data_IF_351297116330
#
_entry.id   IF_351297116330
#
_cell.length_a   1.000
_cell.length_b   1.000
_cell.length_c   1.000
_cell.angle_alpha   90.00
_cell.angle_beta   90.00
_cell.angle_gamma   90.00
#
_symmetry.space_group_name_H-M   'P 1'
#
loop_
_entity.id
_entity.type
_entity.pdbx_description
1 polymer ?
#
# COMPACT_ATOMS: atom_id res chain seq x y z
N UNK A 1 28.28 0.09 2.88
CA UNK A 1 27.89 -0.34 1.44
C UNK A 1 28.81 -0.80 0.61
N UNK A 2 28.44 -2.05 -0.54
CA UNK A 2 29.02 -2.00 -0.97
C UNK A 2 29.46 -1.14 -2.75
N UNK A 3 30.65 -1.06 -3.16
CA UNK A 3 31.24 -0.15 -4.05
C UNK A 3 30.87 -0.67 -5.36
N UNK A 4 29.89 -0.40 -6.02
CA UNK A 4 28.99 -0.95 -7.64
C UNK A 4 30.10 -0.09 -8.46
N UNK A 5 30.28 1.41 -8.50
CA UNK A 5 30.80 2.43 -9.53
C UNK A 5 32.00 1.90 -9.63
N UNK A 6 32.27 2.21 -11.41
CA UNK A 6 33.59 2.09 -11.40
C UNK A 6 34.42 3.00 -11.88
N UNK A 7 35.85 3.43 -11.60
CA UNK A 7 36.29 4.90 -11.98
C UNK A 7 35.91 5.34 -12.94
N UNK A 8 35.90 4.86 -14.47
CA UNK A 8 35.19 5.74 -15.29
C UNK A 8 33.75 6.15 -15.45
N UNK A 9 32.61 5.08 -14.68
CA UNK A 9 31.60 5.83 -14.42
C UNK A 9 31.26 6.98 -13.47
N UNK A 10 32.49 6.85 -12.29
CA UNK A 10 32.41 7.86 -11.50
C UNK A 10 32.97 9.29 -11.98
N UNK A 11 33.94 9.25 -13.14
CA UNK A 11 34.71 9.97 -13.71
C UNK A 11 33.67 11.15 -14.83
N UNK A 12 32.67 9.78 -15.71
CA UNK A 12 31.63 10.20 -16.04
C UNK A 12 30.63 11.35 -15.28
N UNK A 13 29.82 10.67 -14.39
CA UNK A 13 29.41 11.23 -13.00
C UNK A 13 29.57 13.17 -12.60
N UNK A 14 30.95 12.52 -12.37
CA UNK A 14 32.03 14.30 -12.31
C UNK A 14 31.87 15.77 -13.37
N UNK A 15 31.70 14.61 -14.86
CA UNK A 15 31.56 15.32 -15.96
C UNK A 15 30.02 15.75 -16.21
N UNK A 16 28.80 14.97 -15.80
CA UNK A 16 27.73 15.55 -15.55
C UNK A 16 27.27 16.39 -14.48
N UNK A 17 27.80 16.38 -13.23
CA UNK A 17 28.03 17.22 -12.39
C UNK A 17 28.68 19.02 -12.77
N UNK A 18 29.26 18.34 -13.49
CA UNK A 18 30.16 19.91 -13.90
C UNK A 18 29.59 20.69 -14.85
N UNK A 19 28.89 19.68 -15.63
CA UNK A 19 28.25 20.61 -16.71
C UNK A 19 27.09 21.31 -16.41
N UNK A 20 26.29 20.67 -15.55
CA UNK A 20 25.10 21.34 -15.00
C UNK A 20 25.96 22.55 -14.16
N UNK A 21 26.83 22.07 -13.49
CA UNK A 21 26.78 23.45 -12.84
C UNK A 21 27.58 24.96 -13.61
N UNK A 22 28.27 24.45 -14.74
CA UNK A 22 28.78 25.44 -16.30
C UNK A 22 27.58 25.98 -16.52
N UNK A 23 25.88 25.44 -16.42
CA UNK A 23 24.53 26.17 -16.86
C UNK A 23 24.17 26.67 -15.71
N UNK A 24 24.94 27.63 -14.47
CA UNK A 24 24.37 28.27 -13.86
C UNK A 24 23.46 27.27 -12.76
N UNK A 25 23.16 26.52 -13.00
CA UNK A 25 22.46 25.36 -12.34
C UNK A 25 23.69 25.09 -10.45
N UNK A 26 23.19 25.98 -9.87
CA UNK A 26 23.94 25.81 -8.40
C UNK A 26 22.91 24.95 -7.48
N UNK A 27 23.72 23.94 -7.34
CA UNK A 27 23.19 22.91 -6.41
C UNK A 27 21.67 22.08 -7.34
N UNK A 28 22.27 20.96 -8.13
CA UNK A 28 20.82 19.87 -8.89
C UNK A 28 20.95 18.94 -8.29
N UNK A 29 19.52 18.00 -7.46
CA UNK A 29 19.70 16.84 -7.80
C UNK A 29 18.94 16.25 -8.57
N UNK A 30 19.46 15.12 -9.58
CA UNK A 30 18.71 14.39 -10.32
C UNK A 30 17.67 13.49 -9.59
N UNK A 31 16.07 13.41 -10.09
CA UNK A 31 15.96 12.44 -9.05
C UNK A 31 15.17 11.34 -10.35
N UNK A 32 15.57 10.11 -10.11
CA UNK A 32 14.62 9.01 -11.19
C UNK A 32 13.81 8.58 -10.35
N UNK A 33 12.35 8.66 -10.30
CA UNK A 33 11.37 7.98 -10.07
C UNK A 33 10.79 6.61 -10.61
N UNK A 34 10.84 5.12 -9.85
CA UNK A 34 10.05 4.35 -10.54
C UNK A 34 8.67 4.16 -9.99
N UNK A 35 7.71 4.39 -10.21
CA UNK A 35 6.16 3.98 -9.89
C UNK A 35 6.12 2.07 -9.90
N UNK A 36 5.54 1.85 -9.00
CA UNK A 36 5.19 0.22 -9.29
C UNK A 36 4.21 0.01 -8.60
N UNK A 37 3.21 -0.40 -8.71
CA UNK A 37 1.74 -0.50 -8.50
C UNK A 37 1.42 -2.03 -8.26
N UNK A 38 2.41 -2.99 -8.82
CA UNK A 38 2.29 -4.20 -8.25
C UNK A 38 3.18 -4.79 -7.60
N UNK A 39 2.96 -5.73 -6.39
CA UNK A 39 3.95 -6.65 -5.34
C UNK A 39 5.19 -7.30 -6.26
N UNK A 40 4.90 -7.79 -7.73
CA UNK A 40 6.28 -8.04 -8.56
C UNK A 40 6.78 -7.12 -9.31
N UNK A 41 7.56 -6.33 -8.74
CA UNK A 41 8.86 -5.48 -9.36
C UNK A 41 9.34 -6.21 -11.07
N UNK A 42 8.27 -5.95 -11.99
CA UNK A 42 9.26 -6.70 -13.31
C UNK A 42 10.50 -5.58 -13.63
N UNK A 43 11.38 -5.71 -13.44
CA UNK A 43 12.34 -4.43 -13.89
C UNK A 43 12.75 -4.83 -15.15
N UNK A 44 12.36 -5.69 -16.04
CA UNK A 44 12.03 -5.31 -17.55
C UNK A 44 11.79 -4.27 -18.29
N UNK A 45 10.75 -3.98 -17.59
CA UNK A 45 9.73 -2.79 -18.13
C UNK A 45 9.38 -1.43 -17.32
N UNK A 46 10.65 -1.12 -16.70
CA UNK A 46 11.20 0.07 -15.97
C UNK A 46 10.80 1.39 -16.65
N UNK A 47 9.48 2.16 -16.85
CA UNK A 47 9.25 3.37 -17.19
C UNK A 47 9.94 4.50 -16.39
N UNK A 48 10.95 4.89 -16.81
CA UNK A 48 11.96 5.54 -16.08
C UNK A 48 10.64 7.23 -16.37
N UNK A 49 10.56 7.99 -15.67
CA UNK A 49 9.98 9.17 -15.07
C UNK A 49 11.33 9.60 -14.43
N UNK A 50 11.52 10.89 -14.80
CA UNK A 50 12.42 11.56 -14.30
C UNK A 50 12.18 12.85 -14.27
N UNK A 51 12.53 13.33 -13.14
CA UNK A 51 12.06 14.48 -12.40
C UNK A 51 13.57 15.38 -12.09
N UNK A 52 14.26 16.48 -13.17
CA UNK A 52 14.93 17.10 -12.40
C UNK A 52 14.64 18.21 -11.73
N UNK A 53 15.01 18.61 -10.34
CA UNK A 53 14.89 19.54 -9.75
C UNK A 53 15.85 20.22 -9.63
N UNK A 54 16.01 21.30 -10.08
CA UNK A 54 17.01 22.30 -10.37
C UNK A 54 16.04 23.68 -9.81
N UNK A 55 17.17 24.40 -8.64
CA UNK A 55 16.64 25.49 -7.98
C UNK A 55 15.92 26.74 -8.86
N UNK A 56 16.01 26.79 -9.98
CA UNK A 56 15.28 27.59 -11.03
C UNK A 56 14.62 27.05 -12.23
N UNK A 57 13.81 25.93 -12.07
CA UNK A 57 12.90 25.57 -13.32
C UNK A 57 13.61 25.08 -14.44
N UNK A 58 14.50 24.49 -14.45
CA UNK A 58 15.05 24.41 -16.04
C UNK A 58 15.11 22.56 -16.34
N UNK A 59 14.26 22.30 -17.18
CA UNK A 59 14.50 20.96 -17.52
C UNK A 59 15.80 21.13 -18.66
N UNK A 60 16.71 19.64 -18.21
CA UNK A 60 17.66 19.21 -19.40
C UNK A 60 17.28 18.48 -19.44
N UNK A 61 18.00 17.93 -21.02
CA UNK A 61 17.52 16.51 -21.16
C UNK A 61 18.88 15.94 -20.60
N UNK A 62 18.79 14.59 -19.83
CA UNK A 62 19.49 13.57 -19.12
C UNK A 62 20.44 13.35 -20.57
N UNK A 63 22.06 12.96 -20.10
CA UNK A 63 22.95 12.38 -20.57
C UNK A 63 22.90 11.05 -20.60
N UNK A 64 22.33 10.70 -22.19
CA UNK A 64 22.01 9.20 -22.54
C UNK A 64 23.05 8.23 -22.08
N UNK A 65 24.42 8.61 -21.46
CA UNK A 65 25.25 7.58 -20.76
C UNK A 65 24.75 7.17 -19.04
N UNK A 66 24.00 8.27 -18.78
CA UNK A 66 23.85 8.04 -16.99
C UNK A 66 22.68 6.45 -17.22
N UNK A 67 21.63 6.25 -18.17
CA UNK A 67 21.24 5.59 -18.29
C UNK A 67 21.69 3.78 -17.49
N UNK A 68 22.43 3.72 -18.28
CA UNK A 68 23.37 2.27 -18.36
C UNK A 68 24.15 2.44 -16.64
N UNK A 69 23.92 3.48 -16.05
CA UNK A 69 24.52 3.60 -14.57
C UNK A 69 23.46 3.59 -13.71
N UNK A 70 22.28 3.98 -14.16
CA UNK A 70 20.32 3.61 -13.34
C UNK A 70 20.90 2.37 -13.27
N UNK A 71 20.53 1.75 -14.56
CA UNK A 71 20.10 0.35 -15.06
C UNK A 71 21.06 -0.64 -13.71
N UNK A 72 22.23 -0.10 -14.05
CA UNK A 72 23.29 -1.49 -12.91
C UNK A 72 23.08 -1.02 -11.46
N UNK A 73 22.43 -0.19 -11.30
CA UNK A 73 22.52 -0.19 -9.71
C UNK A 73 21.23 -0.46 -9.28
N UNK A 74 20.20 -0.28 -9.79
CA UNK A 74 19.02 -1.00 -9.88
C UNK A 74 19.13 -2.84 -9.85
N UNK A 75 19.98 -2.95 -10.48
CA UNK A 75 19.78 -4.61 -10.97
C UNK A 75 21.35 -5.51 -10.00
N UNK A 76 21.74 -4.31 -9.43
CA UNK A 76 22.45 -4.22 -7.78
C UNK A 76 21.27 -4.84 -6.86
N UNK A 77 20.54 -3.92 -6.89
CA UNK A 77 19.37 -3.79 -5.42
C UNK A 77 18.74 -4.77 -6.09
N UNK A 78 17.97 -5.02 -7.01
CA UNK A 78 17.42 -6.40 -7.28
C UNK A 78 18.37 -7.82 -6.94
N UNK A 79 19.30 -8.29 -7.67
CA UNK A 79 20.65 -9.09 -7.28
C UNK A 79 20.56 -9.58 -5.79
N UNK A 80 20.65 -8.37 -4.73
CA UNK A 80 20.72 -8.34 -3.49
C UNK A 80 20.13 -8.18 -2.49
N UNK A 81 18.11 -8.31 -3.41
CA UNK A 81 16.81 -8.72 -2.51
C UNK A 81 17.05 -7.30 -1.59
N UNK A 82 17.67 -6.19 -2.06
CA UNK A 82 17.29 -5.06 -1.20
C UNK A 82 15.99 -4.27 -0.81
N UNK A 83 14.90 -5.07 -1.47
CA UNK A 83 13.56 -4.28 -1.96
C UNK A 83 12.59 -5.12 -0.65
N UNK A 84 12.96 -5.87 -0.28
CA UNK A 84 11.99 -6.55 0.68
C UNK A 84 11.68 -6.04 2.10
N UNK A 85 10.72 -5.07 2.26
CA UNK A 85 10.43 -4.57 3.30
C UNK A 85 10.21 -5.70 4.21
N UNK A 86 10.81 -5.88 5.37
CA UNK A 86 10.87 -6.48 6.18
C UNK A 86 9.44 -6.45 7.16
N UNK A 87 8.79 -5.06 7.52
CA UNK A 87 7.48 -4.49 7.90
C UNK A 87 6.45 -4.75 7.62
N UNK A 88 5.92 -5.19 6.55
CA UNK A 88 4.70 -5.26 5.61
C UNK A 88 4.24 -7.22 5.15
N UNK A 89 3.73 -7.19 5.12
CA UNK A 89 2.85 -8.13 4.35
C UNK A 89 2.95 -7.59 2.53
N UNK A 90 3.61 -8.41 2.00
CA UNK A 90 2.95 -8.31 0.19
C UNK A 90 2.02 -7.37 0.07
N UNK A 91 1.08 -7.98 0.64
CA UNK A 91 -0.55 -8.02 0.60
C UNK A 91 -1.31 -6.42 1.00
N UNK A 92 -0.54 -5.96 1.92
CA UNK A 92 -0.55 -4.73 2.59
C UNK A 92 0.11 -3.73 2.36
N UNK A 93 0.84 -4.01 0.94
CA UNK A 93 1.73 -2.67 0.49
C UNK A 93 0.75 -2.07 -0.65
N UNK A 94 0.57 -0.46 -0.54
CA UNK A 94 -0.47 0.19 -1.77
C UNK A 94 0.54 0.36 -2.54
N UNK A 95 1.67 1.19 -2.52
CA UNK A 95 2.35 1.92 -3.12
C UNK A 95 4.05 1.83 -2.80
N UNK A 96 4.68 1.67 -4.07
CA UNK A 96 6.58 1.88 -3.70
C UNK A 96 6.66 2.62 -4.64
N UNK A 97 7.86 3.42 -4.06
CA UNK A 97 8.43 4.40 -5.21
C UNK A 97 10.11 4.10 -4.86
N UNK A 98 10.95 4.08 -6.27
CA UNK A 98 11.95 3.67 -6.15
C UNK A 98 12.66 4.67 -6.54
N UNK A 99 13.77 5.58 -5.69
CA UNK A 99 14.55 7.00 -6.14
C UNK A 99 15.81 7.13 -6.48
N UNK A 100 16.85 7.16 -7.54
CA UNK A 100 17.76 7.18 -7.46
C UNK A 100 18.79 9.15 -7.71
N UNK A 101 18.84 9.40 -6.92
CA UNK A 101 19.40 11.02 -6.22
C UNK A 101 20.96 10.69 -6.97
N UNK A 102 20.92 11.79 -7.05
CA UNK A 102 22.16 12.45 -7.78
C UNK A 102 22.68 13.65 -7.01
N UNK A 103 23.40 13.40 -6.08
CA UNK A 103 23.84 14.76 -5.20
C UNK A 103 24.85 15.75 -6.25
N UNK A 104 24.79 16.81 -6.96
CA UNK A 104 26.07 17.00 -7.94
C UNK A 104 27.09 18.11 -6.57
N UNK A 105 26.58 18.46 -5.62
CA UNK A 105 27.45 19.23 -4.47
C UNK A 105 28.31 18.52 -3.79
N UNK A 106 27.53 17.46 -3.44
CA UNK A 106 28.18 16.24 -2.13
C UNK A 106 28.96 15.28 -3.30
N UNK A 107 29.00 14.90 -4.72
CA UNK A 107 29.32 14.10 -5.13
C UNK A 107 28.89 13.18 -5.06
N UNK A 108 28.08 12.36 -4.79
CA UNK A 108 27.24 11.20 -4.37
C UNK A 108 25.92 10.80 -4.71
N UNK A 109 25.76 9.60 -5.37
CA UNK A 109 24.54 8.96 -5.70
C UNK A 109 24.01 7.75 -4.17
N UNK A 110 22.42 8.54 -4.87
CA UNK A 110 21.87 7.62 -3.42
C UNK A 110 20.62 6.25 -4.26
N UNK A 111 20.45 5.45 -4.40
CA UNK A 111 19.15 4.84 -3.91
C UNK A 111 18.27 4.66 -2.82
N UNK A 112 17.10 5.12 -2.97
CA UNK A 112 16.43 4.84 -2.17
C UNK A 112 14.78 4.31 -2.24
N UNK A 113 14.06 3.96 -1.02
CA UNK A 113 12.96 2.88 -1.72
C UNK A 113 11.88 3.70 -0.55
N UNK A 114 11.00 4.52 -1.22
CA UNK A 114 10.00 5.09 -0.91
C UNK A 114 8.96 3.72 -0.78
N UNK A 115 8.07 3.53 0.34
CA UNK A 115 7.00 2.77 -0.20
C UNK A 115 5.75 3.27 1.53
N UNK A 116 4.47 2.66 1.07
CA UNK A 116 3.54 2.78 1.85
C UNK A 116 2.36 1.63 2.07
N UNK A 117 1.86 1.04 3.05
CA UNK A 117 1.54 0.11 3.32
C UNK A 117 -0.05 0.51 4.59
N UNK A 118 -0.76 -0.40 4.20
CA UNK A 118 -1.75 -0.45 5.30
C UNK A 118 -1.56 -0.68 6.32
N UNK A 119 -1.62 -0.46 7.81
CA UNK A 119 -1.15 -1.30 8.79
C UNK A 119 -2.83 -0.83 9.51
N UNK A 120 -3.10 -2.06 10.51
CA UNK A 120 -4.51 -2.18 11.17
C UNK A 120 -4.19 -1.15 12.55
N UNK A 121 -5.35 -0.69 12.13
CA UNK A 121 -4.99 0.66 13.31
C UNK A 121 -5.84 0.14 14.29
N UNK A 122 -6.43 1.25 14.95
CA UNK A 122 -7.61 0.83 16.32
C UNK A 122 -8.80 0.19 15.65
N UNK A 123 -8.64 -1.09 16.78
CA UNK A 123 -9.82 -2.39 16.47
C UNK A 123 -11.32 -1.44 17.78
N UNK A 124 -12.16 -1.47 17.11
CA UNK A 124 -13.67 -1.49 17.91
C UNK A 124 -14.67 -2.40 17.57
N UNK A 125 -15.93 -2.43 18.84
CA UNK A 125 -16.32 -3.56 18.36
C UNK A 125 -17.57 -2.71 18.87
N UNK A 126 -18.99 -3.17 18.06
CA UNK A 126 -20.77 -3.31 18.71
C UNK A 126 -21.22 -4.65 18.68
N UNK A 127 -21.77 -4.81 19.76
CA UNK A 127 -22.53 -6.02 19.93
C UNK A 127 -23.96 -5.50 20.09
N UNK A 128 -24.76 -6.38 19.50
CA UNK A 128 -26.51 -6.47 19.48
C UNK A 128 -26.46 -8.06 20.29
N UNK A 129 -27.26 -7.68 21.61
CA UNK A 129 -27.02 -9.12 22.48
C UNK A 129 -28.32 -8.81 23.27
N UNK A 130 -28.49 -10.03 24.10
CA UNK A 130 -30.02 -9.56 24.85
C UNK A 130 -31.37 -9.20 24.18
N UNK A 131 -32.14 -8.45 24.70
CA UNK A 131 -33.30 -8.42 23.75
C UNK A 131 -33.43 -7.59 22.42
N UNK A 132 -32.34 -6.96 22.00
CA UNK A 132 -32.60 -6.02 21.08
C UNK A 132 -32.22 -7.44 20.06
N UNK A 133 -30.60 -8.17 20.04
CA UNK A 133 -29.98 -9.37 19.61
C UNK A 133 -31.73 -10.28 19.19
N UNK A 134 -32.19 -10.67 20.09
CA UNK A 134 -33.24 -11.25 20.03
C UNK A 134 -34.52 -10.81 18.67
N UNK A 135 -34.75 -9.64 19.18
CA UNK A 135 -35.73 -9.11 17.75
C UNK A 135 -35.41 -8.69 16.94
N UNK A 136 -34.00 -9.12 16.60
CA UNK A 136 -33.57 -8.74 15.25
C UNK A 136 -33.81 -10.20 14.62
N UNK A 137 -33.32 -11.30 15.23
CA UNK A 137 -33.28 -12.67 14.88
C UNK A 137 -35.09 -13.21 14.69
N UNK A 138 -35.40 -12.97 15.44
CA UNK A 138 -37.04 -12.96 15.82
C UNK A 138 -38.11 -12.50 14.52
N UNK A 139 -37.80 -10.70 13.96
CA UNK A 139 -38.16 -10.71 13.09
C UNK A 139 -37.43 -11.21 11.60
N UNK A 140 -35.82 -11.38 11.68
CA UNK A 140 -35.68 -12.10 10.25
C UNK A 140 -36.31 -13.70 10.35
N UNK A 141 -36.59 -14.13 11.42
CA UNK A 141 -37.37 -15.73 11.03
C UNK A 141 -38.92 -15.62 10.84
N UNK A 142 -39.24 -14.56 11.65
CA UNK A 142 -41.01 -13.96 10.67
C UNK A 142 -40.81 -13.48 9.47
N UNK A 143 -40.44 -13.30 8.50
CA UNK A 143 -39.92 -12.63 7.55
C UNK A 143 -39.87 -13.88 6.74
N UNK A 144 -39.06 -15.05 7.47
CA UNK A 144 -38.75 -16.27 6.02
C UNK A 144 -37.28 -15.89 5.88
N UNK A 145 -36.33 -14.71 6.31
CA UNK A 145 -34.96 -14.67 5.92
C UNK A 145 -34.04 -15.67 6.37
N UNK A 146 -34.41 -16.32 7.76
CA UNK A 146 -33.57 -17.69 8.39
C UNK A 146 -33.76 -18.69 7.97
N UNK A 147 -35.01 -18.73 6.93
CA UNK A 147 -35.20 -20.01 6.20
C UNK A 147 -34.48 -20.30 4.94
N UNK A 148 -33.69 -18.96 4.63
CA UNK A 148 -32.67 -19.39 3.23
C UNK A 148 -31.54 -19.39 3.61
N UNK A 149 -31.07 -19.42 4.99
CA UNK A 149 -30.02 -19.74 5.26
C UNK A 149 -29.32 -21.55 5.50
N UNK A 150 -28.02 -21.80 5.53
CA UNK A 150 -27.78 -23.06 5.76
C UNK A 150 -27.03 -22.69 7.35
N UNK A 151 -27.50 -23.19 8.73
CA UNK A 151 -26.73 -22.80 9.74
C UNK A 151 -26.07 -24.04 9.85
N UNK A 152 -24.89 -23.27 10.08
CA UNK A 152 -23.71 -24.21 10.34
C UNK A 152 -23.69 -25.22 11.75
N UNK A 153 -23.26 -26.31 12.48
CA UNK A 153 -23.48 -27.14 13.33
C UNK A 153 -23.07 -26.16 14.57
N UNK A 154 -21.78 -25.39 14.19
CA UNK A 154 -21.57 -24.90 15.56
C UNK A 154 -22.40 -23.02 15.36
N UNK A 155 -23.55 -22.98 15.10
CA UNK A 155 -24.11 -21.82 14.91
C UNK A 155 -23.78 -20.59 15.18
N UNK A 156 -22.50 -20.42 13.60
CA UNK A 156 -21.67 -19.18 13.89
C UNK A 156 -21.47 -19.13 12.05
N UNK A 157 -22.15 -17.56 12.28
CA UNK A 157 -21.65 -17.07 10.68
C UNK A 157 -21.05 -15.85 10.74
N UNK A 158 -20.08 -15.95 9.68
CA UNK A 158 -19.11 -14.73 9.46
C UNK A 158 -19.65 -14.07 7.90
N UNK A 159 -19.71 -12.95 7.90
CA UNK A 159 -19.90 -12.06 6.94
C UNK A 159 -19.00 -11.00 7.20
N UNK A 160 -18.66 -10.84 6.32
CA UNK A 160 -17.08 -9.72 6.17
C UNK A 160 -16.89 -8.94 4.93
N UNK A 161 -16.44 -7.60 5.48
CA UNK A 161 -16.35 -6.38 4.55
C UNK A 161 -15.03 -5.94 4.90
N UNK A 162 -15.33 -5.10 3.43
CA UNK A 162 -13.65 -4.31 3.17
C UNK A 162 -13.86 -2.90 2.83
N UNK A 163 -13.52 -1.98 3.25
CA UNK A 163 -13.82 -0.70 2.30
C UNK A 163 -12.22 0.11 2.24
N UNK A 164 -12.11 0.69 0.87
CA UNK A 164 -10.47 1.78 0.86
C UNK A 164 -11.31 2.43 -0.65
N UNK A 165 -10.48 3.75 -0.92
CA UNK A 165 -10.39 5.03 -1.76
C UNK A 165 -11.75 5.33 -2.23
N UNK A 166 -12.91 5.32 -1.04
CA UNK A 166 -13.59 6.03 -0.99
C UNK A 166 -15.35 5.17 -1.95
N UNK A 167 -14.74 4.01 -2.05
CA UNK A 167 -15.78 2.56 -2.38
C UNK A 167 -15.56 1.41 -0.99
N UNK A 168 -16.74 0.45 -0.85
CA UNK A 168 -16.28 -0.38 -0.06
C UNK A 168 -17.84 -1.59 -0.16
N UNK A 169 -17.59 -3.16 0.37
CA UNK A 169 -18.59 -4.07 -0.22
C UNK A 169 -18.31 -5.23 1.35
N UNK A 170 -19.49 -5.68 1.59
CA UNK A 170 -19.70 -6.38 2.26
C UNK A 170 -19.99 -7.68 1.58
N UNK A 171 -19.12 -8.72 2.03
CA UNK A 171 -19.31 -10.14 0.95
C UNK A 171 -20.23 -10.93 1.16
N UNK A 172 -20.90 -11.31 -0.39
CA UNK A 172 -22.25 -11.63 -0.74
C UNK A 172 -22.43 -13.16 -0.06
N UNK A 173 -21.48 -13.56 0.73
CA UNK A 173 -21.26 -15.39 1.22
C UNK A 173 -20.86 -15.35 2.24
N UNK A 174 -21.10 -16.07 3.49
CA UNK A 174 -20.71 -16.50 4.66
C UNK A 174 -19.53 -17.41 4.42
N UNK A 175 -18.00 -16.87 4.86
CA UNK A 175 -17.03 -17.73 4.92
C UNK A 175 -16.78 -18.75 5.08
N UNK A 176 -17.65 -19.87 5.63
CA UNK A 176 -17.99 -21.28 5.55
C UNK A 176 -18.88 -22.45 4.96
N UNK A 177 -19.88 -20.98 4.61
CA UNK A 177 -20.53 -21.90 3.53
C UNK A 177 -21.04 -21.77 2.46
N UNK A 178 -20.14 -20.33 2.22
CA UNK A 178 -20.34 -20.03 0.02
C UNK A 178 -21.92 -19.83 0.11
N UNK A 179 -22.49 -20.02 1.28
CA UNK A 179 -24.07 -19.69 0.80
C UNK A 179 -24.30 -17.92 0.69
N UNK A 180 -25.21 -17.66 -0.52
CA UNK A 180 -26.16 -16.13 -0.57
C UNK A 180 -26.23 -15.79 0.49
N UNK A 181 -25.63 -14.45 0.87
CA UNK A 181 -26.94 -13.80 1.83
C UNK A 181 -27.59 -13.19 1.81
N UNK A 182 -28.86 -13.73 2.58
CA UNK A 182 -30.12 -13.14 1.94
C UNK A 182 -29.45 -11.35 2.42
N UNK A 183 -30.93 -10.70 1.18
CA UNK A 183 -30.54 -9.37 0.82
C UNK A 183 -31.14 -8.42 2.22
N UNK A 184 -31.77 -8.96 3.10
CA UNK A 184 -32.44 -8.64 4.37
C UNK A 184 -31.08 -8.26 5.35
N UNK A 185 -30.47 -9.59 5.32
CA UNK A 185 -29.34 -9.53 6.14
C UNK A 185 -28.04 -8.67 5.73
N UNK A 186 -28.16 -8.48 4.17
CA UNK A 186 -26.27 -7.29 3.58
C UNK A 186 -27.31 -6.13 4.00
N UNK A 187 -28.09 -5.63 3.81
CA UNK A 187 -28.95 -4.29 3.78
C UNK A 187 -28.79 -3.90 5.55
N UNK A 188 -29.23 -4.94 6.07
CA UNK A 188 -29.10 -4.85 7.83
C UNK A 188 -27.58 -4.10 8.48
N UNK A 189 -26.55 -4.90 7.83
CA UNK A 189 -25.46 -4.81 8.09
C UNK A 189 -24.92 -3.95 7.48
N UNK A 190 -25.02 -3.28 6.33
CA UNK A 190 -24.78 -1.84 5.45
C UNK A 190 -25.43 -0.88 6.25
N UNK A 191 -26.66 -0.69 6.81
CA UNK A 191 -27.12 0.11 7.86
C UNK A 191 -26.44 0.28 9.08
N UNK A 192 -25.82 -0.99 9.47
CA UNK A 192 -25.01 -0.84 10.93
C UNK A 192 -23.50 -0.29 10.92
N UNK A 193 -23.21 -0.76 10.07
CA UNK A 193 -21.88 -0.12 9.39
C UNK A 193 -22.00 1.32 9.32
N UNK A 194 -23.01 1.66 8.12
CA UNK A 194 -22.95 2.98 8.68
C UNK A 194 -23.58 3.86 9.39
N UNK A 195 -24.25 3.33 10.36
CA UNK A 195 -24.79 4.00 11.30
C UNK A 195 -23.57 4.02 12.98
N UNK A 196 -22.81 3.30 12.88
CA UNK A 196 -21.80 3.05 14.00
C UNK A 196 -20.40 3.54 13.43
N UNK A 197 -19.62 3.25 12.07
CA UNK A 197 -18.45 3.65 11.58
C UNK A 197 -18.75 4.42 10.22
N UNK A 198 -19.69 5.63 10.16
CA UNK A 198 -19.84 6.11 9.34
C UNK A 198 -18.46 6.66 8.60
N UNK A 199 -18.50 6.52 7.29
CA UNK A 199 -17.48 6.92 6.42
C UNK A 199 -15.90 5.70 6.41
N UNK A 200 -16.42 4.62 6.68
CA UNK A 200 -15.50 3.29 6.40
C UNK A 200 -14.99 3.08 5.19
N UNK A 201 -15.49 3.24 3.89
CA UNK A 201 -15.07 3.01 3.05
C UNK A 201 -14.33 4.40 2.56
N UNK A 202 -14.15 5.62 3.07
CA UNK A 202 -13.48 6.72 2.69
C UNK A 202 -12.09 6.46 3.17
N UNK A 203 -11.00 7.17 2.06
CA UNK A 203 -9.72 7.03 2.50
C UNK A 203 -8.98 5.99 2.59
N UNK A 204 -8.52 5.78 3.84
CA UNK A 204 -7.43 4.59 4.13
C UNK A 204 -8.41 3.08 4.30
N UNK A 205 -9.71 3.66 4.63
CA UNK A 205 -11.03 2.60 4.66
C UNK A 205 -10.58 2.13 6.05
N UNK A 206 -11.59 0.83 6.45
CA UNK A 206 -11.59 -0.07 7.54
C UNK A 206 -11.74 -1.68 6.91
N UNK A 207 -11.52 -2.29 7.68
CA UNK A 207 -12.07 -3.83 7.44
C UNK A 207 -12.84 -4.64 8.95
N UNK A 208 -13.11 -5.40 8.80
CA UNK A 208 -13.99 -6.47 9.54
C UNK A 208 -15.10 -6.96 9.57
N UNK A 209 -15.50 -7.63 10.34
CA UNK A 209 -16.76 -8.79 10.21
C UNK A 209 -18.15 -8.28 11.53
N UNK A 210 -19.13 -9.40 10.73
CA UNK A 210 -20.26 -9.60 11.50
C UNK A 210 -20.26 -11.14 11.36
N UNK A 211 -20.10 -11.38 13.19
CA UNK A 211 -20.33 -12.42 13.66
C UNK A 211 -21.33 -12.97 14.17
N UNK A 212 -22.57 -13.37 13.58
CA UNK A 212 -23.83 -13.96 14.06
C UNK A 212 -23.80 -15.07 14.67
N UNK A 213 -24.33 -15.46 16.06
CA UNK A 213 -24.15 -16.56 16.98
C UNK A 213 -25.74 -16.56 17.15
N UNK A 214 -26.53 -17.82 16.46
CA UNK A 214 -27.59 -18.27 16.72
C UNK A 214 -28.22 -18.84 17.43
N UNK A 215 -27.14 -19.39 18.45
CA UNK A 215 -27.89 -19.62 19.44
C UNK A 215 -27.55 -18.97 20.81
N UNK A 216 -26.91 -18.19 20.66
CA UNK A 216 -27.11 -16.84 21.60
C UNK A 216 -28.06 -15.45 21.53
N UNK A 217 -28.48 -15.43 20.13
CA UNK A 217 -29.04 -14.26 19.62
C UNK A 217 -27.98 -13.19 19.66
N UNK A 218 -27.02 -13.33 19.38
CA UNK A 218 -25.95 -12.29 19.50
C UNK A 218 -25.31 -11.67 17.94
N UNK A 219 -25.25 -10.81 17.54
CA UNK A 219 -24.21 -10.27 16.43
C UNK A 219 -23.57 -8.92 17.25
N UNK A 220 -22.06 -9.61 16.62
CA UNK A 220 -21.07 -8.82 16.94
C UNK A 220 -20.84 -8.19 15.71
N UNK A 221 -20.31 -7.11 15.66
CA UNK A 221 -19.65 -6.52 14.42
C UNK A 221 -18.07 -5.85 15.00
N UNK A 222 -17.19 -6.33 14.19
CA UNK A 222 -15.56 -6.02 14.68
C UNK A 222 -15.61 -5.40 13.35
N UNK A 223 -14.87 -3.96 14.24
CA UNK A 223 -14.08 -2.93 12.95
C UNK A 223 -12.82 -2.91 12.91
N UNK A 224 -12.35 -2.40 12.17
CA UNK A 224 -10.58 -1.74 12.19
C UNK A 224 -10.41 -1.17 11.58
N UNK A 225 -9.87 0.14 11.50
CA UNK A 225 -9.72 1.38 10.94
C UNK A 225 -8.41 0.91 10.20
N UNK A 226 -8.12 1.18 9.33
CA UNK A 226 -6.69 0.96 8.37
C UNK A 226 -5.80 2.65 8.11
N UNK A 227 -4.97 2.70 8.85
CA UNK A 227 -4.41 3.75 8.69
C UNK A 227 -2.71 3.29 7.64
N UNK A 228 -2.38 4.45 6.79
CA UNK A 228 -1.36 4.62 5.88
C UNK A 228 -0.48 4.98 6.75
N UNK A 229 0.51 3.57 6.61
CA UNK A 229 2.47 4.14 7.07
C UNK A 229 3.29 4.16 6.13
N UNK A 230 4.02 4.76 6.10
CA UNK A 230 5.54 5.54 5.25
C UNK A 230 6.46 4.82 5.34
N UNK A 231 7.15 4.66 4.88
CA UNK A 231 8.79 4.58 5.02
C UNK A 231 9.86 5.24 3.75
N UNK A 232 10.68 5.18 4.46
CA UNK A 232 12.11 5.09 2.94
C UNK A 232 13.05 4.82 3.88
N UNK A 233 13.66 4.06 2.77
CA UNK A 233 14.87 3.14 3.27
C UNK A 233 15.81 3.34 2.13
N UNK A 234 17.45 3.96 2.69
CA UNK A 234 18.39 4.28 2.08
C UNK A 234 18.84 2.43 1.41
N UNK A 235 18.55 2.38 0.15
CA UNK A 235 18.98 0.77 -0.15
C UNK A 235 20.23 0.74 -0.62
N UNK A 236 21.09 1.93 -0.73
CA UNK A 236 22.62 1.72 -1.43
C UNK A 236 22.58 3.85 -2.04
N UNK A 237 24.02 3.73 -1.66
CA UNK A 237 24.86 5.26 -1.36
C UNK A 237 25.95 4.83 -1.96
N UNK A 238 27.15 5.65 -2.74
CA UNK A 238 28.60 5.51 -2.99
C UNK A 238 28.56 7.24 -3.63
N UNK A 239 29.55 7.81 -3.12
CA UNK A 239 30.67 9.10 -3.29
C UNK A 239 31.50 8.57 -4.79
N UNK A 240 31.64 9.75 -5.48
CA UNK A 240 32.17 9.64 -6.94
C UNK A 240 32.91 10.97 -6.83
N UNK A 241 32.99 11.53 -5.43
CA UNK A 241 33.93 13.08 -5.63
C UNK A 241 35.21 12.77 -5.31
N UNK A 242 36.00 11.64 -4.92
CA UNK A 242 37.52 11.64 -4.88
C UNK A 242 37.93 10.46 -5.76
N UNK A 243 39.21 10.68 -5.85
CA UNK A 243 39.89 9.35 -6.27
C UNK A 243 40.90 8.84 -5.05
#
# INVERSE_FOLDING_TARGET
>A
MKKILTPEEKQYLRRVCNYMGSLGMEYGEIEFEMDTYDSDINYDNINWNYVTHFSNNYSAELPSGLIPILEKIIKFASDEGLYSPDAADPEDIQWQKFEISISCDKKEMELSHYWSWYDRGEADSVTWDGEEGKEIFEQWEEDGVLSELEIPENDILTLRYNGSGDSGYIESSFDETNDSVPSAIEDWAYDKLESNFGGWEINEGSDGEFVFNFHTMEITLNHTYNTEENSVDTLWEEEFGTE
#
